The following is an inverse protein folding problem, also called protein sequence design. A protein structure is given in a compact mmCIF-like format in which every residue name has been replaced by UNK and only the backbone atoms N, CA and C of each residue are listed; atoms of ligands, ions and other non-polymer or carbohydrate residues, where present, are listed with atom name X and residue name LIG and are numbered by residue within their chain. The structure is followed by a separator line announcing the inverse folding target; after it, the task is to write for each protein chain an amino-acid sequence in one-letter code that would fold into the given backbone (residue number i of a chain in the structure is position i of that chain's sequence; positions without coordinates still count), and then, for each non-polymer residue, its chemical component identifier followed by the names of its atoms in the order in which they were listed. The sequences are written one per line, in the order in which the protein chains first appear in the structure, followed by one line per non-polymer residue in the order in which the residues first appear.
data_IF_445703660020
#
_entry.id   IF_445703660020
#
_cell.length_a   1.000
_cell.length_b   1.000
_cell.length_c   1.000
_cell.angle_alpha   90.00
_cell.angle_beta   90.00
_cell.angle_gamma   90.00
#
_symmetry.space_group_name_H-M   'P 1'
#
loop_
_entity.id
_entity.type
_entity.pdbx_description
1 polymer ?
#
# COMPACT_ATOMS: atom_id res chain seq x y z
N UNK A 1 -17.50 7.45 -22.53
CA UNK A 1 -16.28 6.90 -22.59
C UNK A 1 -16.46 6.75 -20.68
N UNK A 2 -16.68 7.48 -20.03
CA UNK A 2 -16.68 7.26 -18.39
C UNK A 2 -17.52 5.85 -17.76
N UNK A 3 -18.60 5.75 -18.47
CA UNK A 3 -19.30 4.70 -18.35
C UNK A 3 -18.97 3.37 -19.10
N UNK A 4 -18.26 3.16 -19.99
CA UNK A 4 -17.41 2.56 -20.57
C UNK A 4 -15.91 2.04 -19.61
N UNK A 5 -15.50 3.27 -19.02
CA UNK A 5 -14.69 2.60 -18.41
C UNK A 5 -15.00 1.96 -16.65
N UNK A 6 -16.18 2.56 -16.31
CA UNK A 6 -16.34 1.78 -15.35
C UNK A 6 -17.20 0.55 -15.18
N UNK A 7 -18.20 -0.09 -16.75
CA UNK A 7 -17.88 -1.10 -17.14
C UNK A 7 -16.87 -1.98 -16.77
N UNK A 8 -16.13 -1.94 -18.11
CA UNK A 8 -14.77 -2.65 -18.51
C UNK A 8 -13.98 -2.76 -16.30
N UNK A 9 -14.18 -1.43 -15.60
CA UNK A 9 -13.64 -2.30 -13.79
C UNK A 9 -14.40 -3.14 -13.29
N UNK A 10 -15.77 -2.97 -13.79
CA UNK A 10 -16.87 -3.99 -13.47
C UNK A 10 -16.38 -5.55 -13.90
N UNK A 11 -16.63 -5.62 -14.99
CA UNK A 11 -16.05 -7.61 -16.26
C UNK A 11 -15.07 -7.83 -15.23
N UNK A 12 -13.61 -6.83 -15.28
CA UNK A 12 -12.14 -7.35 -15.12
C UNK A 12 -12.76 -7.61 -13.33
N UNK A 13 -13.66 -6.80 -12.32
CA UNK A 13 -13.31 -7.71 -11.09
C UNK A 13 -14.28 -9.03 -11.07
N UNK A 14 -15.52 -8.76 -11.68
CA UNK A 14 -15.90 -9.86 -11.89
C UNK A 14 -15.33 -11.18 -12.47
N UNK A 15 -14.40 -11.35 -13.28
CA UNK A 15 -13.77 -12.07 -13.53
C UNK A 15 -12.56 -12.60 -13.11
N UNK A 16 -12.22 -11.59 -11.84
CA UNK A 16 -10.81 -12.47 -10.80
C UNK A 16 -12.03 -12.86 -9.83
N UNK A 17 -12.97 -12.48 -9.44
CA UNK A 17 -13.90 -12.62 -8.58
C UNK A 17 -14.26 -14.13 -8.50
N UNK A 18 -14.32 -14.02 -9.81
CA UNK A 18 -15.60 -15.31 -10.24
C UNK A 18 -14.21 -16.32 -10.60
N UNK A 19 -13.00 -16.49 -10.75
CA UNK A 19 -12.22 -17.36 -10.41
C UNK A 19 -11.96 -18.00 -9.30
N UNK A 20 -12.79 -18.87 -8.34
CA UNK A 20 -12.45 -18.63 -7.06
C UNK A 20 -12.42 -20.33 -6.65
N UNK A 21 -11.76 -20.80 -5.72
CA UNK A 21 -12.21 -21.69 -5.38
C UNK A 21 -11.80 -22.25 -3.89
N UNK A 22 -11.76 -23.47 -2.93
CA UNK A 22 -11.91 -23.23 -1.78
C UNK A 22 -10.40 -22.88 -1.29
N UNK A 23 -9.32 -23.59 -1.47
CA UNK A 23 -8.14 -23.34 -1.34
C UNK A 23 -7.87 -21.62 -1.92
N UNK A 24 -8.17 -21.12 -2.80
CA UNK A 24 -7.74 -19.70 -3.19
C UNK A 24 -8.98 -18.73 -2.20
N UNK A 25 -9.36 -19.31 -1.41
CA UNK A 25 -10.77 -18.42 -0.64
C UNK A 25 -9.37 -18.04 0.63
N UNK A 26 -8.84 -19.36 1.59
CA UNK A 26 -8.09 -19.29 2.10
C UNK A 26 -6.75 -18.39 1.74
N UNK A 27 -6.45 -19.07 1.10
CA UNK A 27 -4.60 -17.86 0.66
C UNK A 27 -5.37 -16.35 0.32
N UNK A 28 -5.83 -15.92 -0.69
CA UNK A 28 -6.39 -14.54 -0.59
C UNK A 28 -6.91 -13.97 0.87
N UNK A 29 -7.89 -14.79 1.72
CA UNK A 29 -7.99 -14.45 2.99
C UNK A 29 -6.83 -13.78 3.90
N UNK A 30 -5.71 -14.93 4.44
CA UNK A 30 -4.85 -14.70 4.91
C UNK A 30 -4.11 -13.73 3.81
N UNK A 31 -3.97 -13.49 2.80
CA UNK A 31 -2.64 -12.68 2.47
C UNK A 31 -3.43 -10.76 2.58
N UNK A 32 -5.12 -10.87 2.58
CA UNK A 32 -5.76 -9.86 2.68
C UNK A 32 -5.96 -9.41 3.90
N UNK A 33 -5.71 -10.49 5.22
CA UNK A 33 -5.68 -9.81 6.50
C UNK A 33 -4.00 -9.12 7.08
N UNK A 34 -4.27 -7.86 7.48
CA UNK A 34 -3.18 -6.83 8.15
C UNK A 34 -2.37 -7.67 8.68
N UNK A 35 -2.26 -8.46 10.05
CA UNK A 35 -1.96 -9.31 11.06
C UNK A 35 -1.37 -10.27 10.36
N UNK A 36 -1.21 -10.70 9.04
CA UNK A 36 -0.68 -11.81 8.23
C UNK A 36 0.80 -11.12 8.33
N UNK A 37 0.94 -9.92 8.07
CA UNK A 37 2.47 -8.87 7.79
C UNK A 37 2.98 -8.18 8.78
N UNK A 38 2.27 -9.04 9.92
CA UNK A 38 3.79 -8.30 10.89
C UNK A 38 4.99 -8.64 11.02
N UNK A 39 5.08 -10.27 10.90
CA UNK A 39 6.34 -10.68 10.54
C UNK A 39 7.62 -9.98 9.30
N UNK A 40 6.87 -9.38 8.28
CA UNK A 40 7.47 -9.08 7.43
C UNK A 40 7.65 -7.51 8.04
N UNK A 41 6.65 -6.31 8.45
CA UNK A 41 6.91 -5.39 8.98
C UNK A 41 8.07 -5.32 9.53
N UNK A 42 7.96 -6.44 10.79
CA UNK A 42 9.19 -6.72 11.84
C UNK A 42 10.73 -7.04 11.27
N UNK A 43 10.66 -7.80 9.90
CA UNK A 43 11.86 -7.83 9.38
C UNK A 43 12.28 -6.27 9.03
N UNK A 44 11.67 -5.48 8.10
CA UNK A 44 11.83 -4.39 7.13
C UNK A 44 12.57 -3.44 8.59
N UNK A 45 11.89 -3.41 9.71
CA UNK A 45 12.31 -2.60 10.73
C UNK A 45 13.73 -2.96 11.36
N UNK A 46 13.77 -4.54 11.62
CA UNK A 46 15.03 -5.13 11.80
C UNK A 46 16.40 -4.54 11.36
N UNK A 47 15.82 -4.81 9.72
CA UNK A 47 16.48 -4.42 8.57
C UNK A 47 17.01 -2.86 8.26
N UNK A 48 16.31 -1.68 8.64
CA UNK A 48 16.56 -0.33 9.24
C UNK A 48 17.36 -0.17 9.75
N UNK A 49 17.19 -0.67 11.56
CA UNK A 49 17.98 -0.80 12.76
C UNK A 49 19.11 -1.45 12.31
N UNK A 50 19.36 -3.05 11.74
CA UNK A 50 20.49 -3.10 11.72
C UNK A 50 21.31 -2.36 10.51
N UNK A 51 20.98 -1.70 9.60
CA UNK A 51 21.82 -0.63 8.78
C UNK A 51 21.90 0.46 9.25
N UNK A 52 21.00 1.04 10.04
CA UNK A 52 20.93 2.60 9.96
C UNK A 52 21.28 3.04 11.50
N UNK A 53 21.38 2.13 12.12
CA UNK A 53 21.67 2.55 13.63
C UNK A 53 22.33 3.13 14.22
N UNK A 54 23.40 4.10 13.60
CA UNK A 54 24.00 5.53 13.81
C UNK A 54 23.58 6.46 13.18
N UNK A 55 23.83 7.72 13.78
CA UNK A 55 23.72 9.02 14.06
C UNK A 55 23.92 9.33 12.26
N UNK A 56 23.29 10.26 11.53
CA UNK A 56 24.06 10.71 10.27
C UNK A 56 24.24 12.35 10.31
N UNK A 57 25.08 12.76 9.93
CA UNK A 57 25.25 13.92 9.39
C UNK A 57 24.07 14.63 8.67
N UNK A 58 23.58 15.44 9.34
CA UNK A 58 21.74 15.84 8.76
C UNK A 58 21.56 17.61 8.41
N UNK A 59 21.28 18.04 7.84
CA UNK A 59 20.89 19.58 8.06
C UNK A 59 19.81 19.85 9.16
N UNK A 60 19.51 18.97 10.16
CA UNK A 60 18.43 19.44 10.60
C UNK A 60 19.30 19.35 12.07
N UNK A 61 19.71 19.89 12.88
CA UNK A 61 20.89 19.79 14.06
C UNK A 61 20.35 18.83 15.06
N UNK A 62 18.96 18.99 15.30
CA UNK A 62 18.44 18.35 16.68
C UNK A 62 18.52 16.65 16.20
N UNK A 63 18.16 16.58 14.93
CA UNK A 63 18.74 15.11 14.61
C UNK A 63 20.00 14.30 14.22
N UNK A 64 21.19 15.56 14.49
CA UNK A 64 22.16 14.81 14.30
C UNK A 64 22.15 13.72 15.18
N UNK A 65 21.98 14.13 16.60
CA UNK A 65 21.98 12.68 17.76
C UNK A 65 21.17 11.62 17.86
N UNK A 66 20.04 11.48 16.97
CA UNK A 66 19.18 10.58 16.72
C UNK A 66 19.68 9.69 15.71
N UNK A 67 19.37 8.39 16.12
CA UNK A 67 19.54 7.23 15.04
C UNK A 67 18.92 7.58 14.04
N UNK A 68 19.70 7.65 12.64
CA UNK A 68 19.00 7.29 11.33
C UNK A 68 17.85 6.76 11.16
N UNK A 69 18.18 5.60 11.47
CA UNK A 69 16.96 4.38 11.64
C UNK A 69 15.56 4.71 12.14
N UNK A 70 15.44 5.62 13.28
CA UNK A 70 14.60 6.14 14.23
C UNK A 70 13.92 6.72 13.12
N UNK A 71 14.28 8.16 12.30
CA UNK A 71 13.81 9.00 11.80
C UNK A 71 13.33 8.23 10.44
N UNK A 72 14.15 6.97 10.06
CA UNK A 72 13.52 6.14 8.83
C UNK A 72 12.16 5.53 9.06
N UNK A 73 12.01 4.89 10.11
CA UNK A 73 10.81 4.11 10.94
C UNK A 73 9.59 5.15 11.46
N UNK A 74 10.11 6.35 11.99
CA UNK A 74 8.64 7.48 12.31
C UNK A 74 8.58 7.96 10.74
N UNK A 75 9.19 8.19 9.61
CA UNK A 75 8.52 8.65 8.77
C UNK A 75 7.58 7.66 7.71
N UNK A 76 8.27 5.92 7.71
CA UNK A 76 7.30 5.44 6.99
C UNK A 76 5.96 5.21 7.99
N UNK A 77 5.86 5.71 9.09
CA UNK A 77 4.98 5.53 9.93
C UNK A 77 3.81 6.39 9.92
N UNK A 78 4.71 7.80 9.84
CA UNK A 78 3.29 9.09 9.28
C UNK A 78 3.50 9.07 7.77
N UNK A 79 3.78 8.31 6.92
CA UNK A 79 3.65 8.29 5.24
C UNK A 79 2.61 7.26 5.28
N UNK A 80 2.47 6.01 5.95
CA UNK A 80 1.34 5.34 6.20
C UNK A 80 0.27 5.82 6.99
N UNK A 81 0.20 6.83 8.06
CA UNK A 81 -1.05 7.36 8.67
C UNK A 81 -1.45 8.10 7.48
N UNK A 82 -0.90 9.57 6.52
CA UNK A 82 -0.93 10.13 5.96
C UNK A 82 -1.84 9.39 4.36
N UNK A 83 -1.04 8.72 4.21
CA UNK A 83 -2.18 7.71 2.94
C UNK A 83 -3.47 7.44 3.62
N UNK A 84 -3.11 6.55 4.59
CA UNK A 84 -4.70 6.26 5.20
C UNK A 84 -5.60 7.39 5.31
N UNK A 85 -5.05 8.11 6.12
CA UNK A 85 -5.77 9.35 6.17
C UNK A 85 -6.26 9.93 4.67
N UNK A 86 -5.65 10.57 3.59
CA UNK A 86 -5.98 10.70 2.60
C UNK A 86 -7.29 9.34 1.69
N UNK A 87 -6.81 8.23 1.69
CA UNK A 87 -7.57 7.19 1.43
C UNK A 87 -8.95 7.42 1.86
N UNK A 88 -8.87 6.64 3.22
CA UNK A 88 -10.06 6.82 4.03
C UNK A 88 -10.82 7.91 4.75
N UNK A 89 -10.09 8.94 5.16
CA UNK A 89 -10.50 10.25 5.47
C UNK A 89 -10.95 11.04 4.94
N UNK A 90 -10.88 11.66 3.76
CA UNK A 90 -10.71 12.09 2.79
C UNK A 90 -11.63 11.50 1.46
N UNK A 91 -10.88 11.13 0.44
CA UNK A 91 -11.25 10.53 -0.79
C UNK A 91 -12.59 9.53 -0.79
N UNK A 92 -12.83 8.51 0.36
CA UNK A 92 -13.63 7.66 0.18
C UNK A 92 -14.96 8.95 0.63
N UNK A 93 -15.65 9.84 1.36
CA UNK A 93 -15.96 10.37 1.90
C UNK A 93 -16.29 11.14 0.65
N UNK A 94 -15.73 12.13 -0.09
CA UNK A 94 -15.15 12.58 -0.99
C UNK A 94 -16.07 12.19 -2.73
N UNK A 95 -15.75 10.57 -2.70
CA UNK A 95 -16.00 10.47 -4.00
C UNK A 95 -17.17 9.64 -3.83
N UNK A 96 -17.28 8.90 -2.74
CA UNK A 96 -18.61 8.07 -2.11
C UNK A 96 -18.86 6.70 -3.05
N UNK A 97 -18.26 6.30 -3.83
CA UNK A 97 -18.53 5.19 -4.90
C UNK A 97 -18.44 4.05 -3.85
N UNK A 98 -20.00 3.43 -4.01
CA UNK A 98 -19.81 2.36 -3.46
C UNK A 98 -18.84 0.89 -3.39
N UNK A 99 -18.60 0.30 -2.81
CA UNK A 99 -17.80 -1.19 -2.74
C UNK A 99 -18.57 -1.79 -3.59
N UNK A 100 -18.10 -2.67 -4.36
CA UNK A 100 -18.94 -4.27 -5.29
C UNK A 100 -19.78 -4.69 -4.32
N UNK A 101 -19.65 -5.26 -3.58
CA UNK A 101 -20.44 -5.97 -1.84
C UNK A 101 -21.48 -5.17 -1.69
N UNK A 102 -21.79 -4.05 -1.92
CA UNK A 102 -23.22 -2.86 -1.23
C UNK A 102 -23.50 -2.50 -2.65
N UNK A 103 -23.20 -3.28 -3.95
CA UNK A 103 -24.16 -2.36 -4.94
C UNK A 103 -24.82 -3.61 -5.30
N UNK A 104 -26.44 -3.24 -5.58
CA UNK A 104 -27.73 -4.32 -5.40
C UNK A 104 -27.44 -5.31 -6.86
N UNK A 105 -26.92 -4.58 -7.84
CA UNK A 105 -27.11 -5.38 -9.32
C UNK A 105 -25.77 -6.01 -9.40
N UNK A 106 -25.15 -6.45 -8.47
CA UNK A 106 -23.87 -7.55 -7.71
C UNK A 106 -24.03 -8.48 -7.04
N UNK A 107 -25.37 -7.96 -5.94
CA UNK A 107 -25.95 -9.43 -5.25
C UNK A 107 -26.14 -10.48 -5.68
N UNK A 108 -25.57 -11.80 -4.88
CA UNK A 108 -25.73 -13.00 -5.78
C UNK A 108 -24.59 -13.13 -7.15
N UNK A 109 -24.30 -12.41 -7.16
CA UNK A 109 -22.89 -12.74 -8.59
C UNK A 109 -21.46 -12.69 -7.86
N UNK A 110 -21.30 -11.96 -7.08
CA UNK A 110 -20.16 -12.10 -6.21
C UNK A 110 -20.24 -12.96 -5.24
N UNK A 111 -18.95 -13.61 -5.66
CA UNK A 111 -18.57 -14.79 -4.96
C UNK A 111 -17.80 -14.14 -3.36
N UNK A 112 -18.74 -14.47 -1.87
CA UNK A 112 -18.17 -13.52 -0.58
C UNK A 112 -17.56 -14.71 -0.05
N UNK A 113 -16.23 -15.18 -0.03
CA UNK A 113 -15.23 -15.46 0.89
C UNK A 113 -15.67 -14.77 2.68
N UNK A 114 -16.00 -16.02 3.47
CA UNK A 114 -16.64 -15.69 4.73
C UNK A 114 -17.62 -15.25 4.64
N UNK A 115 -18.33 -14.41 3.66
CA UNK A 115 -20.08 -13.68 3.70
C UNK A 115 -18.76 -11.86 4.14
N UNK A 116 -17.53 -11.78 3.82
CA UNK A 116 -17.08 -10.43 3.93
C UNK A 116 -17.43 -9.79 3.08
N UNK A 117 -17.99 -8.51 3.49
CA UNK A 117 -18.33 -7.42 2.60
C UNK A 117 -17.86 -6.01 2.92
N UNK A 118 -17.07 -5.95 3.94
CA UNK A 118 -16.31 -4.71 4.19
C UNK A 118 -17.06 -3.31 4.51
N UNK A 119 -16.59 -1.84 4.55
CA UNK A 119 -17.11 -0.92 4.64
C UNK A 119 -17.81 -0.34 3.70
N UNK A 120 -18.71 0.74 3.58
CA UNK A 120 -19.30 1.25 2.58
C UNK A 120 -18.81 1.69 1.29
N UNK A 121 -17.66 2.68 1.29
CA UNK A 121 -17.19 3.12 0.24
C UNK A 121 -15.93 2.54 -0.09
N UNK A 122 -15.49 2.38 -1.44
CA UNK A 122 -14.46 1.76 -2.17
C UNK A 122 -13.32 2.50 -2.59
N UNK A 123 -13.36 3.82 -2.77
CA UNK A 123 -12.53 4.39 -3.57
C UNK A 123 -11.81 5.55 -2.71
N UNK A 124 -10.52 5.16 -2.89
CA UNK A 124 -9.46 4.69 -3.30
C UNK A 124 -9.22 3.46 -2.13
N UNK A 125 -8.86 2.70 -2.79
CA UNK A 125 -8.35 1.60 -1.59
C UNK A 125 -7.24 1.86 -0.67
N UNK A 126 -7.05 1.97 0.68
CA UNK A 126 -6.12 1.86 1.43
C UNK A 126 -5.63 0.94 1.70
N UNK A 127 -5.69 -0.48 1.66
CA UNK A 127 -4.68 -1.52 1.44
C UNK A 127 -3.50 -0.98 0.39
N UNK A 128 -4.63 -0.46 -0.38
CA UNK A 128 -3.70 -0.43 -1.78
C UNK A 128 -2.38 1.00 -1.21
N UNK A 129 -2.71 1.85 -0.92
CA UNK A 129 -2.06 3.25 -0.70
C UNK A 129 -1.19 2.33 0.49
N UNK A 130 -1.36 1.89 1.66
CA UNK A 130 -0.89 1.89 2.18
C UNK A 130 0.40 0.79 2.48
N UNK A 131 0.08 -0.38 1.38
CA UNK A 131 1.24 -1.52 1.01
C UNK A 131 2.50 -0.85 0.52
N UNK A 132 1.70 0.18 -0.77
CA UNK A 132 2.55 0.70 -1.65
C UNK A 132 3.54 1.68 -1.16
N UNK A 133 3.14 2.85 0.10
CA UNK A 133 3.86 3.64 0.95
C UNK A 133 5.04 2.53 1.52
N UNK A 134 4.55 1.47 1.73
CA UNK A 134 5.80 0.72 2.89
C UNK A 134 6.80 0.23 1.71
N UNK A 135 5.87 -0.58 1.22
CA UNK A 135 7.16 -1.09 -0.20
C UNK A 135 8.28 0.29 -1.15
N UNK A 136 7.45 0.80 -1.69
CA UNK A 136 8.20 1.79 -2.49
C UNK A 136 9.45 2.57 -1.54
N UNK A 137 8.44 3.34 -0.36
CA UNK A 137 9.61 3.94 0.38
C UNK A 137 10.74 3.14 1.57
N UNK A 138 10.64 2.07 1.66
CA UNK A 138 11.87 1.03 1.91
C UNK A 138 12.38 0.49 0.90
N UNK A 139 12.25 0.90 -0.39
CA UNK A 139 12.95 0.08 -1.55
C UNK A 139 13.70 1.51 -2.04
N UNK A 140 13.48 2.52 -1.85
CA UNK A 140 13.96 3.53 -2.48
C UNK A 140 14.93 3.87 -1.67
N UNK A 141 14.74 3.56 0.31
CA UNK A 141 16.10 4.35 1.24
C UNK A 141 16.91 2.39 1.12
N UNK A 142 16.39 1.56 0.72
CA UNK A 142 17.11 0.20 0.91
C UNK A 142 18.16 -0.23 -0.45
N UNK A 143 17.94 0.44 -1.72
CA UNK A 143 17.95 0.25 -2.84
C UNK A 143 18.73 -0.79 -3.28
N UNK A 144 18.22 -2.28 -2.75
CA UNK A 144 18.42 -3.22 -3.68
C UNK A 144 16.96 -4.27 -4.35
N UNK A 145 17.25 -4.45 -5.42
CA UNK A 145 16.68 -4.65 -6.63
C UNK A 145 15.82 -6.07 -6.28
N UNK A 146 16.37 -6.71 -5.38
CA UNK A 146 15.78 -8.26 -5.32
C UNK A 146 14.77 -7.76 -3.70
N UNK A 147 15.54 -7.12 -3.27
CA UNK A 147 14.09 -6.77 -2.08
C UNK A 147 13.03 -6.01 -2.84
N UNK A 148 13.36 -5.00 -3.61
CA UNK A 148 12.17 -4.19 -4.25
C UNK A 148 11.32 -4.91 -5.24
N UNK A 149 11.56 -5.86 -5.94
CA UNK A 149 10.92 -6.79 -6.86
C UNK A 149 10.15 -7.97 -5.50
N UNK A 150 10.47 -8.28 -4.67
CA UNK A 150 9.73 -8.83 -3.44
C UNK A 150 8.57 -8.14 -3.17
N UNK A 151 9.11 -6.48 -2.65
CA UNK A 151 8.29 -5.96 -2.35
C UNK A 151 7.24 -5.79 -2.84
N UNK A 152 6.97 -5.50 -4.15
CA UNK A 152 6.16 -5.27 -5.42
C UNK A 152 5.55 -5.95 -5.55
N UNK A 153 5.97 -7.33 -5.65
CA UNK A 153 4.91 -8.89 -5.78
C UNK A 153 4.31 -9.03 -4.45
N UNK A 154 4.49 -8.23 -3.17
CA UNK A 154 3.95 -8.08 -2.09
C UNK A 154 2.75 -7.48 -2.15
N UNK A 155 3.02 -5.78 -2.88
CA UNK A 155 2.07 -4.94 -2.77
C UNK A 155 0.67 -5.78 -3.93
N UNK A 156 1.36 -6.30 -4.38
CA UNK A 156 0.05 -6.82 -5.78
C UNK A 156 -0.59 -8.31 -5.60
N UNK A 157 0.23 -8.67 -4.46
CA UNK A 157 -0.08 -9.79 -4.57
C UNK A 157 -1.42 -9.25 -3.06
N UNK A 158 -1.67 -8.11 -2.58
CA UNK A 158 -2.55 -7.84 -1.73
C UNK A 158 -3.25 -7.07 -2.58
N UNK A 159 -3.20 -6.14 -3.53
CA UNK A 159 -4.00 -5.54 -4.40
C UNK A 159 -4.93 -6.81 -4.79
N UNK A 160 -4.52 -7.69 -5.80
CA UNK A 160 -5.26 -8.65 -5.69
C UNK A 160 -6.01 -9.33 -4.81
N UNK A 161 -5.63 -9.90 -3.94
CA UNK A 161 -6.61 -10.03 -3.00
C UNK A 161 -8.20 -9.35 -2.77
N UNK A 162 -7.73 -7.65 -3.14
CA UNK A 162 -8.44 -7.44 -2.66
C UNK A 162 -10.00 -7.33 -3.80
N UNK A 163 -9.41 -7.63 -4.55
CA UNK A 163 -10.10 -7.45 -5.80
C UNK A 163 -11.20 -9.42 -5.73
N UNK A 164 -10.09 -9.87 -5.46
CA UNK A 164 -10.22 -11.34 -5.47
C UNK A 164 -11.82 -11.40 -4.29
N UNK A 165 -11.46 -10.59 -2.95
CA UNK A 165 -12.74 -10.51 -2.13
C UNK A 165 -13.85 -9.82 -2.66
N UNK A 166 -14.28 -9.39 -3.76
CA UNK A 166 -15.02 -8.71 -4.21
C UNK A 166 -15.14 -6.96 -3.22
N UNK A 167 -14.43 -6.73 -2.79
CA UNK A 167 -14.34 -5.38 -1.84
C UNK A 167 -13.59 -4.10 -2.62
N UNK A 168 -12.71 -4.31 -3.84
CA UNK A 168 -12.76 -3.19 -4.68
C UNK A 168 -12.51 -3.19 -6.06
N UNK A 169 -12.98 -2.20 -6.80
CA UNK A 169 -12.93 -2.53 -7.95
C UNK A 169 -11.13 -2.21 -8.43
N UNK A 170 -10.83 -2.29 -9.85
CA UNK A 170 -9.27 -2.50 -10.57
C UNK A 170 -9.16 -0.88 -10.16
N UNK A 171 -9.98 0.39 -10.24
CA UNK A 171 -9.81 1.13 -10.66
C UNK A 171 -9.35 2.21 -8.60
N UNK A 172 -10.12 1.34 -8.18
CA UNK A 172 -10.17 2.08 -6.42
C UNK A 172 -8.34 1.30 -6.31
N UNK A 173 -8.16 0.23 -6.44
CA UNK A 173 -6.83 0.11 -6.17
C UNK A 173 -5.59 0.64 -7.17
N UNK A 174 -5.97 1.26 -8.45
CA UNK A 174 -4.98 1.71 -9.13
C UNK A 174 -5.10 3.06 -8.16
N UNK A 175 -6.24 4.19 -7.56
CA UNK A 175 -5.92 5.39 -7.25
C UNK A 175 -5.37 5.35 -6.00
N UNK A 176 -6.02 3.97 -4.82
CA UNK A 176 -4.47 3.81 -3.99
C UNK A 176 -3.34 3.87 -3.93
N UNK A 177 -2.59 3.17 -5.18
CA UNK A 177 -1.50 2.80 -5.57
C UNK A 177 -1.13 4.08 -6.08
N UNK A 178 -1.81 5.47 -6.59
CA UNK A 178 -1.24 6.43 -7.05
C UNK A 178 -1.46 7.24 -5.43
N UNK A 179 -2.07 7.69 -4.86
CA UNK A 179 -1.61 8.08 -3.31
C UNK A 179 -0.77 7.03 -2.63
N UNK A 180 -0.88 6.20 -2.26
CA UNK A 180 0.27 5.62 -2.25
C UNK A 180 2.28 5.75 -2.41
N UNK A 181 2.37 6.29 -4.08
CA UNK A 181 3.30 6.49 -4.74
C UNK A 181 3.59 7.85 -4.77
N UNK A 182 2.73 9.13 -4.81
CA UNK A 182 2.98 10.36 -4.37
C UNK A 182 3.12 10.57 -3.06
N UNK A 183 2.80 9.83 -1.26
CA UNK A 183 2.81 9.81 -0.48
C UNK A 183 4.50 9.08 0.20
N UNK A 184 4.81 8.35 -0.60
CA UNK A 184 6.03 7.77 -0.35
C UNK A 184 7.22 8.20 -1.58
N UNK A 185 6.87 8.99 -2.18
CA UNK A 185 8.00 9.75 -3.24
C UNK A 185 7.89 11.11 -2.11
N UNK A 186 7.04 11.79 -2.02
CA UNK A 186 6.81 13.10 -0.76
C UNK A 186 8.35 12.77 0.31
N UNK A 187 7.78 11.40 1.41
CA UNK A 187 8.56 11.31 2.31
C UNK A 187 9.97 11.03 1.80
N UNK A 188 10.28 10.24 0.90
CA UNK A 188 11.46 10.12 0.42
C UNK A 188 12.53 11.11 0.50
N UNK A 189 11.97 12.74 -0.38
CA UNK A 189 12.13 13.72 -1.00
C UNK A 189 12.70 14.44 0.69
N UNK A 190 11.71 14.42 1.25
CA UNK A 190 11.81 15.00 3.14
C UNK A 190 13.41 13.93 3.44
N UNK A 191 13.46 12.98 3.48
CA UNK A 191 14.03 12.31 4.04
C UNK A 191 15.98 12.58 3.60
N UNK A 192 15.51 12.94 2.13
CA UNK A 192 16.79 13.10 1.30
C UNK A 192 17.24 14.98 1.72
N UNK A 193 16.38 15.91 1.39
CA UNK A 193 16.58 16.89 1.78
C UNK A 193 16.80 16.93 3.41
N UNK A 194 16.49 16.43 4.36
CA UNK A 194 16.94 16.39 5.42
C UNK A 194 18.49 15.96 5.72
N UNK A 195 18.70 15.13 5.28
CA UNK A 195 20.55 14.18 4.97
C UNK A 195 20.27 13.11 5.09
N UNK A 196 19.57 12.42 5.36
CA UNK A 196 19.33 11.15 6.37
C UNK A 196 19.39 10.25 4.90
N UNK A 197 19.27 10.07 4.32
CA UNK A 197 19.65 9.21 2.71
C UNK A 197 20.91 10.07 2.14
N UNK A 198 21.84 9.19 1.84
CA UNK A 198 22.20 9.85 0.51
C UNK A 198 22.11 10.31 -1.03
N UNK A 199 22.68 11.25 -1.66
CA UNK A 199 21.87 12.05 -2.89
C UNK A 199 21.82 10.97 -3.73
N UNK A 200 21.15 10.93 -4.28
CA UNK A 200 20.69 9.71 -5.37
C UNK A 200 21.49 10.13 -6.82
N UNK A 201 22.00 11.49 -7.28
CA UNK A 201 22.77 11.64 -8.07
C UNK A 201 24.20 11.23 -8.04
N UNK A 202 24.30 11.62 -6.38
CA UNK A 202 25.88 11.12 -6.59
C UNK A 202 26.72 9.54 -5.91
N UNK A 203 26.15 9.18 -6.33
CA UNK A 203 26.42 7.25 -6.07
C UNK A 203 26.10 6.62 -7.61
N UNK A 204 26.85 7.33 -8.75
CA UNK A 204 27.20 6.67 -10.10
C UNK A 204 28.66 6.40 -9.94
N UNK A 205 28.66 5.22 -8.97
CA UNK A 205 30.27 4.53 -8.94
C UNK A 205 30.30 3.29 -9.13
#
# INVERSE_FOLDING_TARGET
MLEQLLHIDTEILLAINGWHAPWADTLMWIISAKATWIPLYLLLIGLLVWRYRKPVMTSVKWLQKVPACVVMIAMIGLAVGAADFIASGILKELVARPRPTRVPELEGVLHLVNGYRSGRYGFVSSHAANTMVCALLFSMIWRNKIATVGLMLWVAANCYSRMYLGVHYPLDILGGLMVGCLVAMTAYVLLWKWGMIANPRTNKG
#
